data_IF_844710017599
#
_entry.id   IF_844710017599
#
_cell.length_a   1.000
_cell.length_b   1.000
_cell.length_c   1.000
_cell.angle_alpha   90.00
_cell.angle_beta   90.00
_cell.angle_gamma   90.00
#
_symmetry.space_group_name_H-M   'P 1'
#
loop_
_entity.id
_entity.type
_entity.pdbx_description
1 polymer ?
#
# COMPACT_ATOMS: atom_id res chain seq x y z
N UNK A 1 0.31 -20.39 -1.00
CA UNK A 1 -0.75 -19.62 -0.65
C UNK A 1 -1.99 -19.48 -1.33
N UNK A 2 -2.91 -20.04 -0.90
CA UNK A 2 -4.34 -20.24 -1.51
C UNK A 2 -4.33 -18.83 -2.82
N UNK A 3 -4.64 -19.10 -4.30
CA UNK A 3 -4.76 -18.01 -5.10
C UNK A 3 -6.00 -17.08 -5.04
N UNK A 4 -6.78 -17.57 -3.84
CA UNK A 4 -8.16 -16.19 -4.07
C UNK A 4 -7.28 -15.75 -2.85
N UNK A 5 -6.13 -15.47 -2.01
CA UNK A 5 -5.90 -14.55 -0.69
C UNK A 5 -5.15 -13.35 -1.97
N UNK A 6 -4.52 -14.40 -3.48
CA UNK A 6 -3.46 -13.01 -3.43
C UNK A 6 -4.49 -12.65 -5.03
N UNK A 7 -5.24 -13.49 -5.83
CA UNK A 7 -6.04 -12.94 -6.81
C UNK A 7 -7.80 -13.11 -6.39
N UNK A 8 -8.35 -12.59 -5.65
CA UNK A 8 -9.84 -12.83 -5.27
C UNK A 8 -11.15 -12.67 -7.11
N UNK A 9 -11.69 -13.83 -7.21
CA UNK A 9 -12.43 -13.65 -7.82
C UNK A 9 -13.67 -13.99 -7.79
N UNK A 10 -14.53 -13.45 -8.52
CA UNK A 10 -16.13 -14.00 -8.21
C UNK A 10 -16.69 -13.49 -6.89
N UNK A 11 -17.89 -13.94 -6.67
CA UNK A 11 -18.67 -14.49 -5.35
C UNK A 11 -17.69 -14.53 -4.39
N UNK A 12 -17.28 -15.32 -4.42
CA UNK A 12 -16.48 -16.71 -3.40
C UNK A 12 -14.97 -15.15 -3.03
N UNK A 13 -14.41 -14.24 -4.03
CA UNK A 13 -13.20 -13.65 -4.10
C UNK A 13 -13.97 -12.11 -3.31
N UNK A 14 -15.30 -11.75 -3.60
CA UNK A 14 -15.81 -10.57 -2.69
C UNK A 14 -16.01 -11.06 -1.04
N UNK A 15 -16.45 -12.35 -1.19
CA UNK A 15 -16.39 -13.04 0.12
C UNK A 15 -15.20 -12.86 0.99
N UNK A 16 -13.83 -13.12 0.64
CA UNK A 16 -12.85 -13.19 1.22
C UNK A 16 -12.35 -11.60 1.25
N UNK A 17 -12.27 -10.74 -0.04
CA UNK A 17 -12.03 -9.75 0.12
C UNK A 17 -12.48 -8.85 1.71
N UNK A 18 -13.89 -9.03 2.08
CA UNK A 18 -14.45 -8.38 3.44
C UNK A 18 -14.22 -9.24 4.33
N UNK A 19 -13.52 -10.67 4.42
CA UNK A 19 -13.20 -11.08 5.34
C UNK A 19 -11.40 -10.64 5.58
N UNK A 20 -11.54 -10.55 4.33
CA UNK A 20 -9.68 -10.06 4.77
C UNK A 20 -9.61 -8.46 5.58
N UNK A 21 -10.71 -7.64 4.73
CA UNK A 21 -11.43 -6.53 5.59
C UNK A 21 -11.04 -6.36 6.71
N UNK A 22 -12.36 -7.03 7.51
CA UNK A 22 -11.86 -7.36 8.86
C UNK A 22 -10.75 -8.00 9.39
N UNK A 23 -9.78 -8.65 9.14
CA UNK A 23 -9.06 -9.36 9.59
C UNK A 23 -7.53 -8.72 9.83
N UNK A 24 -7.72 -7.68 8.81
CA UNK A 24 -6.45 -6.66 8.39
C UNK A 24 -6.57 -5.09 9.30
N UNK A 25 -8.27 -4.51 10.07
CA UNK A 25 -8.40 -3.39 10.33
C UNK A 25 -7.19 -2.43 11.17
N UNK A 26 -6.51 -3.32 12.10
CA UNK A 26 -5.69 -2.43 13.22
C UNK A 26 -4.11 -2.52 12.24
N UNK A 27 -4.20 -3.39 11.26
CA UNK A 27 -2.48 -3.19 10.32
C UNK A 27 -2.96 -2.10 9.04
N UNK A 28 -4.49 -1.86 8.76
CA UNK A 28 -4.63 -1.04 7.95
C UNK A 28 -5.08 0.18 8.31
N UNK A 29 -5.17 0.88 9.87
CA UNK A 29 -5.46 1.98 10.54
C UNK A 29 -4.09 2.33 10.89
N UNK A 30 -3.25 1.39 11.34
CA UNK A 30 -1.93 1.86 11.79
C UNK A 30 -1.18 2.47 10.94
N UNK A 31 -1.13 1.73 9.14
CA UNK A 31 -0.58 2.33 8.09
C UNK A 31 -0.67 3.51 7.59
N UNK A 32 -2.53 3.86 7.92
CA UNK A 32 -3.28 5.10 7.53
C UNK A 32 -2.72 6.06 8.56
N UNK A 33 -2.29 5.67 9.85
CA UNK A 33 -1.60 7.06 10.68
C UNK A 33 -0.42 6.84 10.10
N UNK A 34 0.32 5.89 9.94
CA UNK A 34 1.85 6.07 9.44
C UNK A 34 2.39 6.98 8.58
N UNK A 35 0.69 7.11 7.35
CA UNK A 35 0.99 8.38 5.82
C UNK A 35 0.78 9.85 6.67
N UNK A 36 1.10 10.25 8.04
CA UNK A 36 0.78 11.46 8.51
C UNK A 36 0.28 12.24 7.37
N UNK A 37 -1.20 11.87 6.88
CA UNK A 37 -1.66 12.84 5.89
C UNK A 37 -1.73 14.25 6.15
N UNK A 38 -1.26 15.32 5.28
CA UNK A 38 -1.57 16.83 5.58
C UNK A 38 -2.55 17.23 4.17
N UNK A 39 -2.93 18.31 4.66
CA UNK A 39 -3.91 19.25 3.83
C UNK A 39 -3.62 18.99 2.59
N UNK A 40 -4.43 18.60 1.69
CA UNK A 40 -4.84 18.96 0.15
C UNK A 40 -3.46 17.44 -0.47
N UNK A 41 -2.95 16.62 0.40
CA UNK A 41 -1.99 15.62 -0.07
C UNK A 41 -2.87 14.95 -1.45
N UNK A 42 -1.89 14.51 -2.40
CA UNK A 42 -2.26 13.10 -2.98
C UNK A 42 -1.77 11.77 -2.77
N UNK A 43 -2.83 10.84 -2.45
CA UNK A 43 -1.87 9.72 -2.07
C UNK A 43 -2.41 8.64 -2.79
N UNK A 44 -2.03 7.31 -3.31
CA UNK A 44 -1.76 6.27 -4.29
C UNK A 44 -1.56 5.11 -2.86
N UNK A 45 -2.42 4.38 -3.21
CA UNK A 45 -2.83 2.93 -2.50
C UNK A 45 -2.41 1.89 -3.64
N UNK A 46 -0.51 1.04 -3.55
CA UNK A 46 -1.00 -0.33 -4.10
C UNK A 46 -1.77 -1.53 -3.71
N UNK A 47 -2.60 -2.03 -4.56
CA UNK A 47 -3.17 -3.31 -4.13
C UNK A 47 -4.18 -2.85 -2.96
N UNK A 48 -5.24 -2.03 -3.42
CA UNK A 48 -6.19 -1.49 -2.68
C UNK A 48 -7.22 -2.35 -1.78
N UNK A 49 -7.05 -3.72 -2.87
CA UNK A 49 -7.92 -4.90 -2.52
C UNK A 49 -9.61 -4.27 -2.17
N UNK A 50 -10.38 -4.30 -1.25
CA UNK A 50 -11.75 -3.74 -0.98
C UNK A 50 -11.94 -2.56 -1.06
N UNK A 51 -10.81 -2.08 -0.60
CA UNK A 51 -10.87 -0.08 -0.22
C UNK A 51 -11.12 0.27 0.74
N UNK A 52 -10.72 -0.53 1.81
CA UNK A 52 -10.89 -0.33 3.05
C UNK A 52 -9.88 0.89 3.75
N UNK A 53 -8.50 0.77 3.25
CA UNK A 53 -7.85 1.94 3.20
C UNK A 53 -8.06 3.53 2.92
N UNK A 54 -8.29 3.53 2.03
CA UNK A 54 -9.00 4.72 0.78
C UNK A 54 -10.10 5.28 1.96
N UNK A 55 -11.25 3.99 2.59
CA UNK A 55 -12.42 4.47 2.98
C UNK A 55 -11.74 5.35 4.28
N UNK A 56 -10.93 4.74 5.04
CA UNK A 56 -10.55 5.27 6.26
C UNK A 56 -9.90 6.76 5.86
N UNK A 57 -9.10 6.66 5.26
CA UNK A 57 -8.36 8.07 4.30
C UNK A 57 -9.29 9.24 4.23
N UNK A 58 -10.76 8.50 3.90
CA UNK A 58 -11.74 9.61 3.05
C UNK A 58 -12.29 10.41 4.83
N UNK A 59 -12.58 9.29 5.20
CA UNK A 59 -13.08 9.55 6.53
C UNK A 59 -12.42 10.83 7.22
N UNK A 60 -11.18 10.97 7.66
CA UNK A 60 -10.10 11.38 7.94
C UNK A 60 -9.94 13.23 7.60
N UNK A 61 -10.87 13.37 6.08
CA UNK A 61 -11.18 14.47 5.18
C UNK A 61 -10.25 15.72 4.96
N UNK A 62 -8.70 15.35 5.06
CA UNK A 62 -7.42 16.01 4.85
C UNK A 62 -6.98 15.68 3.37
N UNK A 63 -6.93 14.42 2.54
CA UNK A 63 -6.67 14.11 1.48
C UNK A 63 -7.30 14.72 0.19
N UNK A 64 -6.81 15.67 -0.54
CA UNK A 64 -7.62 16.29 -1.77
C UNK A 64 -8.03 14.89 -2.73
N UNK A 65 -6.80 14.06 -3.15
CA UNK A 65 -7.30 13.11 -3.98
C UNK A 65 -6.88 11.75 -3.64
N UNK A 66 -7.08 10.82 -3.75
CA UNK A 66 -6.96 9.54 -3.60
C UNK A 66 -7.11 7.90 -4.86
N UNK A 67 -6.25 7.56 -4.97
CA UNK A 67 -5.85 6.43 -6.09
C UNK A 67 -5.68 4.90 -5.40
N UNK A 68 -6.63 3.98 -6.06
CA UNK A 68 -6.33 2.95 -5.31
C UNK A 68 -6.56 2.02 -6.73
N UNK A 69 -5.33 1.32 -6.88
CA UNK A 69 -4.59 0.03 -7.69
C UNK A 69 -5.05 -1.13 -7.36
N UNK A 70 -5.18 -2.32 -8.02
CA UNK A 70 -5.94 -3.83 -7.95
C UNK A 70 -5.41 -4.04 -9.33
N UNK A 71 -4.94 -5.58 -9.11
CA UNK A 71 -5.46 -6.13 -10.53
C UNK A 71 -6.16 -7.20 -10.55
N UNK A 72 -7.31 -7.28 -8.97
CA UNK A 72 -8.14 -8.29 -9.12
C UNK A 72 -9.91 -7.30 -9.25
N UNK A 73 -10.32 -7.51 -10.77
CA UNK A 73 -11.42 -6.70 -11.11
C UNK A 73 -12.67 -6.79 -10.10
N UNK A 74 -12.81 -8.00 -9.34
CA UNK A 74 -13.51 -8.53 -7.75
C UNK A 74 -13.04 -7.43 -6.99
N UNK A 75 -11.75 -7.12 -6.20
CA UNK A 75 -11.57 -6.31 -5.64
C UNK A 75 -11.67 -4.94 -6.24
N UNK A 76 -11.55 -4.34 -7.44
CA UNK A 76 -11.89 -3.01 -7.39
C UNK A 76 -13.24 -2.29 -7.61
N UNK A 77 -13.86 -3.84 -7.89
CA UNK A 77 -15.84 -4.03 -8.01
C UNK A 77 -16.15 -3.44 -6.58
N UNK A 78 -15.83 -4.16 -5.23
CA UNK A 78 -15.56 -4.01 -4.14
C UNK A 78 -15.69 -2.55 -3.95
N UNK A 79 -14.00 -2.50 -4.17
CA UNK A 79 -13.37 -0.78 -3.49
C UNK A 79 -14.71 0.38 -4.15
N UNK A 80 -14.96 0.30 -5.51
CA UNK A 80 -15.55 1.17 -6.00
C UNK A 80 -16.86 1.05 -5.21
N UNK A 81 -18.03 -0.28 -4.32
CA UNK A 81 -19.07 -0.22 -4.02
C UNK A 81 -18.81 0.63 -2.57
N UNK A 82 -17.52 0.69 -1.83
CA UNK A 82 -17.11 0.67 -0.69
C UNK A 82 -17.26 2.39 -0.98
N UNK A 83 -16.16 2.57 -1.85
CA UNK A 83 -16.47 4.12 -1.74
C UNK A 83 -17.01 5.18 -2.66
N UNK A 84 -18.09 4.84 -3.07
CA UNK A 84 -19.08 4.85 -4.14
C UNK A 84 -19.17 6.72 -3.90
N UNK A 85 -19.28 7.42 -2.95
CA UNK A 85 -19.33 8.87 -2.24
C UNK A 85 -18.78 9.56 -2.76
N UNK A 86 -17.23 9.06 -2.24
CA UNK A 86 -16.11 9.29 -2.71
C UNK A 86 -15.85 9.72 -4.31
N UNK A 87 -15.91 8.46 -4.79
CA UNK A 87 -15.74 8.84 -5.80
C UNK A 87 -16.76 9.85 -7.13
N UNK A 88 -18.03 9.63 -6.30
CA UNK A 88 -18.50 10.90 -7.25
C UNK A 88 -18.24 12.19 -6.94
N UNK A 89 -17.57 12.23 -5.90
CA UNK A 89 -17.15 13.72 -5.59
C UNK A 89 -15.93 14.02 -6.26
N UNK A 90 -15.39 13.17 -7.06
CA UNK A 90 -13.90 13.10 -7.79
C UNK A 90 -13.05 13.00 -6.55
N UNK A 91 -12.89 12.61 -5.22
CA UNK A 91 -12.06 12.67 -4.14
C UNK A 91 -11.47 11.14 -4.42
N UNK A 92 -11.90 9.78 -4.77
CA UNK A 92 -11.10 9.02 -5.15
C UNK A 92 -11.65 8.18 -6.55
N UNK A 93 -10.14 8.04 -6.93
CA UNK A 93 -10.41 6.81 -8.19
C UNK A 93 -9.95 5.64 -8.23
N UNK A 94 -10.95 4.53 -8.52
CA UNK A 94 -10.09 2.85 -8.27
C UNK A 94 -9.82 2.69 -9.70
N UNK A 95 -8.70 2.12 -9.93
CA UNK A 95 -8.77 1.89 -11.63
C UNK A 95 -7.86 0.31 -11.40
N UNK A 96 -7.93 -0.53 -12.35
CA UNK A 96 -7.20 -1.74 -12.41
C UNK A 96 -6.40 -1.42 -13.25
N UNK A 97 -5.33 -2.66 -12.61
CA UNK A 97 -3.40 -1.99 -12.88
C UNK A 97 -2.62 -3.20 -12.51
N UNK A 98 -1.52 -3.45 -13.00
CA UNK A 98 -0.69 -4.30 -12.71
C UNK A 98 0.51 -3.35 -11.48
N UNK A 99 0.53 -4.24 -10.34
CA UNK A 99 1.45 -3.68 -9.28
C UNK A 99 2.35 -3.60 -9.24
N UNK A 100 3.22 -4.52 -10.40
CA UNK A 100 4.74 -4.50 -11.21
C UNK A 100 5.22 -3.40 -12.08
N UNK A 101 4.21 -2.39 -12.56
CA UNK A 101 4.20 -1.72 -13.96
C UNK A 101 3.04 -0.84 -13.43
N UNK A 102 3.54 0.70 -12.73
CA UNK A 102 2.44 1.42 -12.60
C UNK A 102 2.26 2.60 -13.75
N UNK A 103 1.79 2.65 -14.29
CA UNK A 103 1.14 3.88 -15.57
C UNK A 103 0.65 5.18 -14.81
N UNK A 104 1.55 6.00 -14.03
CA UNK A 104 0.85 7.02 -13.61
C UNK A 104 1.70 7.97 -13.59
N UNK A 105 1.90 9.03 -14.04
CA UNK A 105 2.72 10.76 -14.11
C UNK A 105 3.69 10.67 -13.26
N UNK A 106 4.73 10.72 -13.53
CA UNK A 106 5.54 11.35 -12.58
C UNK A 106 5.52 12.72 -11.77
N UNK A 107 5.79 12.42 -10.56
CA UNK A 107 5.54 13.66 -9.21
C UNK A 107 4.37 13.93 -9.09
N UNK A 108 3.46 12.83 -9.18
CA UNK A 108 1.89 12.81 -9.24
C UNK A 108 1.37 12.74 -7.77
N UNK A 109 1.62 12.32 -6.81
CA UNK A 109 1.86 11.96 -5.43
C UNK A 109 2.61 12.20 -4.23
N UNK A 110 1.67 12.71 -3.26
CA UNK A 110 2.52 13.30 -1.73
C UNK A 110 3.18 11.85 -1.16
N UNK A 111 2.02 10.70 -1.34
CA UNK A 111 2.05 9.61 -0.37
C UNK A 111 1.71 7.96 -1.46
N UNK A 112 2.82 7.82 -1.32
CA UNK A 112 1.78 6.24 -1.57
C UNK A 112 2.58 5.23 -0.33
N UNK A 113 1.58 3.77 -0.54
CA UNK A 113 1.02 3.15 0.64
C UNK A 113 0.55 1.99 -0.54
N UNK A 114 1.38 0.87 0.36
CA UNK A 114 0.70 -0.56 0.26
C UNK A 114 0.69 -1.51 1.60
N UNK A 115 -0.31 -2.09 1.98
CA UNK A 115 -0.23 -2.91 2.64
C UNK A 115 -0.24 -4.75 2.53
N UNK A 116 0.39 -5.55 2.71
CA UNK A 116 0.49 -6.97 2.41
C UNK A 116 0.56 -6.96 0.83
N UNK A 117 1.11 -6.31 0.35
CA UNK A 117 1.33 -6.53 -1.26
C UNK A 117 2.64 -7.12 -1.67
N UNK A 118 3.49 -6.71 -0.78
CA UNK A 118 4.84 -7.07 -0.98
C UNK A 118 5.41 -8.23 -1.47
N UNK A 119 4.84 -9.32 -1.14
CA UNK A 119 4.96 -11.01 -1.11
C UNK A 119 4.98 -11.48 -2.68
N UNK A 120 4.24 -10.22 -3.21
CA UNK A 120 3.89 -10.69 -4.46
C UNK A 120 4.39 -9.70 -5.76
N UNK A 121 5.36 -8.83 -5.17
CA UNK A 121 6.55 -8.31 -6.31
C UNK A 121 6.88 -9.28 -7.12
N UNK A 122 7.62 -9.26 -8.16
CA UNK A 122 8.11 -10.38 -9.24
C UNK A 122 9.35 -9.81 -9.40
N UNK A 123 9.02 -7.62 -9.29
CA UNK A 123 10.33 -6.75 -9.52
C UNK A 123 10.32 -5.90 -8.52
N UNK A 124 11.79 -6.46 -6.86
CA UNK A 124 11.03 -5.33 -6.43
C UNK A 124 11.80 -4.20 -6.90
N UNK A 125 13.01 -4.25 -7.21
CA UNK A 125 13.82 -2.73 -7.71
C UNK A 125 13.01 -2.00 -8.99
N UNK A 126 12.31 -2.55 -9.84
CA UNK A 126 11.04 -2.09 -10.83
C UNK A 126 10.27 -1.25 -10.16
N UNK A 127 9.31 -1.83 -9.07
CA UNK A 127 8.48 -1.29 -7.86
C UNK A 127 8.91 -0.34 -7.41
N UNK A 128 9.96 -0.20 -6.70
CA UNK A 128 10.55 0.93 -5.74
C UNK A 128 11.16 1.86 -6.52
N UNK A 129 11.81 1.85 -8.11
CA UNK A 129 11.75 3.01 -8.90
C UNK A 129 10.67 3.44 -9.31
N UNK A 130 9.39 2.66 -9.83
CA UNK A 130 8.49 3.41 -10.22
C UNK A 130 8.05 3.76 -8.96
N UNK A 131 7.79 3.60 -7.65
CA UNK A 131 7.40 4.08 -6.56
C UNK A 131 7.99 5.92 -6.95
N UNK A 132 9.52 6.04 -6.69
CA UNK A 132 9.88 6.88 -7.10
C UNK A 132 9.50 7.74 -7.75
N UNK A 133 9.49 7.36 -9.05
CA UNK A 133 9.15 8.24 -9.93
C UNK A 133 7.58 9.24 -10.08
N UNK A 134 6.71 8.20 -9.29
CA UNK A 134 5.19 8.85 -8.73
C UNK A 134 5.36 9.27 -8.09
N UNK A 135 6.18 9.47 -7.05
CA UNK A 135 6.41 10.85 -6.02
C UNK A 135 6.82 11.74 -6.00
N UNK A 136 6.12 12.55 -5.77
CA UNK A 136 6.42 14.17 -5.34
C UNK A 136 7.81 13.92 -4.80
N UNK A 137 8.75 15.24 -4.94
CA UNK A 137 9.87 15.97 -3.90
C UNK A 137 9.59 15.89 -2.66
N UNK A 138 10.32 15.38 -1.74
CA UNK A 138 9.47 15.57 -0.42
C UNK A 138 8.23 14.36 -0.14
N UNK A 139 7.62 13.46 -1.11
CA UNK A 139 6.73 12.75 -0.77
C UNK A 139 7.27 11.27 0.22
N UNK A 140 6.73 10.49 0.65
CA UNK A 140 7.10 9.01 0.86
C UNK A 140 6.30 8.10 0.63
N UNK A 141 7.27 6.78 1.10
CA UNK A 141 6.23 5.90 0.65
C UNK A 141 6.33 4.74 2.22
N UNK A 142 4.76 4.12 2.49
CA UNK A 142 4.92 2.93 3.60
C UNK A 142 4.25 1.75 2.86
N UNK A 143 5.37 0.75 3.21
CA UNK A 143 5.22 -0.46 2.94
C UNK A 143 4.99 -1.40 4.27
N UNK A 144 3.63 -1.12 4.38
CA UNK A 144 3.23 -2.77 5.60
C UNK A 144 3.26 -4.15 5.01
N UNK A 145 3.82 -5.00 5.95
CA UNK A 145 4.10 -6.52 6.00
C UNK A 145 4.22 -6.80 7.32
N UNK A 146 3.57 -8.45 7.15
CA UNK A 146 3.90 -8.96 8.30
C UNK A 146 5.36 -9.61 8.26
N UNK A 147 6.19 -10.17 9.39
CA UNK A 147 7.35 -10.85 9.38
C UNK A 147 7.69 -11.70 10.35
N UNK A 148 6.15 -11.78 11.24
CA UNK A 148 6.11 -13.16 11.50
C UNK A 148 4.87 -13.41 12.31
N UNK A 149 5.09 -14.40 13.26
CA UNK A 149 3.38 -15.08 13.98
C UNK A 149 3.69 -15.68 15.17
N UNK A 150 3.34 -15.24 16.35
CA UNK A 150 3.21 -15.86 17.62
C UNK A 150 4.78 -15.30 17.59
N UNK A 151 5.64 -16.15 18.52
CA UNK A 151 7.25 -16.18 18.99
C UNK A 151 7.95 -16.48 17.62
N UNK A 152 7.61 -17.03 16.42
CA UNK A 152 8.31 -17.42 14.76
C UNK A 152 8.14 -15.94 14.26
N UNK A 153 9.50 -15.55 13.85
CA UNK A 153 10.25 -14.77 13.08
C UNK A 153 10.43 -15.45 11.45
N UNK A 154 9.91 -14.71 10.53
CA UNK A 154 9.97 -15.56 9.42
C UNK A 154 11.13 -14.84 8.58
N UNK A 155 12.23 -15.65 8.56
CA UNK A 155 13.71 -14.94 8.46
C UNK A 155 13.36 -15.12 6.91
N UNK A 156 13.24 -15.15 6.00
CA UNK A 156 12.93 -14.68 4.43
C UNK A 156 12.23 -13.88 4.15
N UNK A 157 11.29 -13.41 4.83
CA UNK A 157 10.48 -11.90 4.63
C UNK A 157 11.86 -10.82 5.34
N UNK A 158 12.21 -11.21 6.60
CA UNK A 158 13.38 -10.38 6.94
C UNK A 158 14.72 -10.02 5.89
N UNK A 159 14.61 -11.37 5.41
CA UNK A 159 16.02 -11.52 4.76
C UNK A 159 15.75 -10.49 3.31
N UNK A 160 14.19 -10.78 3.06
CA UNK A 160 14.17 -9.95 1.43
C UNK A 160 13.99 -8.62 1.85
N UNK A 161 13.43 -8.06 3.04
CA UNK A 161 13.67 -6.81 3.46
C UNK A 161 15.11 -6.31 3.21
N UNK A 162 16.08 -6.84 4.20
CA UNK A 162 17.28 -6.12 4.43
C UNK A 162 18.46 -6.66 3.42
N UNK A 163 17.95 -7.39 2.18
CA UNK A 163 19.20 -7.83 1.18
C UNK A 163 18.00 -7.43 -0.13
N UNK A 164 17.03 -6.98 -0.35
CA UNK A 164 16.37 -6.91 -1.78
C UNK A 164 15.83 -5.23 -1.36
N UNK A 165 14.50 -5.20 -0.72
CA UNK A 165 13.95 -3.76 -0.43
C UNK A 165 14.62 -2.25 0.40
N UNK A 166 15.25 -2.65 1.27
CA UNK A 166 16.01 -1.34 1.57
C UNK A 166 16.98 -1.06 0.78
N UNK A 167 18.16 -2.16 -0.03
CA UNK A 167 19.00 -1.42 -0.99
C UNK A 167 18.70 -0.97 -2.37
N UNK A 168 17.39 -1.67 -2.66
CA UNK A 168 17.17 -1.11 -3.80
C UNK A 168 16.29 -0.02 -3.94
N UNK A 169 15.82 0.58 -2.58
CA UNK A 169 14.95 1.51 -2.57
C UNK A 169 16.70 2.87 -2.11
N UNK A 170 16.92 2.36 -1.40
CA UNK A 170 18.28 2.93 -1.70
C UNK A 170 18.98 3.60 -3.25
N UNK A 171 19.09 2.67 -3.87
CA UNK A 171 19.48 2.54 -5.13
C UNK A 171 18.77 3.50 -5.48
N UNK A 172 17.30 3.37 -5.71
CA UNK A 172 16.53 4.61 -6.40
C UNK A 172 16.40 5.92 -5.58
N UNK A 173 17.18 6.00 -4.66
CA UNK A 173 17.26 7.63 -4.37
C UNK A 173 16.36 7.94 -3.41
N UNK A 174 15.56 6.26 -2.89
CA UNK A 174 15.00 7.11 -1.43
C UNK A 174 16.03 7.41 0.01
N UNK A 175 15.82 8.42 1.00
CA UNK A 175 16.44 8.46 1.82
C UNK A 175 15.86 8.18 3.46
N UNK A 176 15.93 8.28 4.54
CA UNK A 176 16.11 8.33 5.54
C UNK A 176 14.99 7.08 6.06
N UNK A 177 15.27 6.06 5.24
CA UNK A 177 14.86 4.56 5.55
C UNK A 177 14.71 3.75 6.54
N UNK A 178 13.31 3.88 7.35
CA UNK A 178 13.15 3.22 8.54
C UNK A 178 12.00 2.15 8.30
N UNK A 179 12.83 1.11 9.26
CA UNK A 179 11.85 0.22 9.75
C UNK A 179 11.06 0.21 11.05
N UNK A 180 9.74 0.10 10.94
CA UNK A 180 9.09 0.33 12.33
C UNK A 180 8.08 -0.68 12.42
N UNK A 181 8.58 -0.99 13.91
CA UNK A 181 7.42 -2.24 14.30
C UNK A 181 5.67 -1.67 14.87
N UNK A 182 4.71 -2.76 14.37
CA UNK A 182 3.52 -1.98 14.57
C UNK A 182 2.84 -2.95 15.25
N UNK A 183 1.31 -2.57 15.47
CA UNK A 183 0.52 -4.03 16.34
C UNK A 183 0.71 -5.30 15.66
N UNK A 184 0.59 -6.29 17.28
CA UNK A 184 0.52 -7.32 17.17
C UNK A 184 -1.17 -7.42 16.54
N UNK A 185 -1.30 -8.03 15.47
CA UNK A 185 -2.93 -8.63 14.90
C UNK A 185 -2.96 -9.85 14.47
N UNK A 186 -3.86 -10.50 15.29
CA UNK A 186 -4.49 -11.62 15.18
C UNK A 186 -3.02 -13.09 15.22
N UNK A 187 -1.96 -12.21 16.50
CA UNK A 187 -1.11 -13.18 16.81
C UNK A 187 0.01 -13.07 15.31
N UNK A 188 -0.42 -12.10 14.28
CA UNK A 188 0.88 -11.56 13.32
C UNK A 188 1.76 -10.33 13.61
N UNK A 189 3.09 -10.75 13.48
CA UNK A 189 3.93 -9.16 13.62
C UNK A 189 3.30 -8.12 12.65
N UNK A 190 3.09 -7.02 12.58
CA UNK A 190 2.99 -5.94 12.14
C UNK A 190 4.56 -5.32 11.58
N UNK A 191 4.96 -4.60 10.32
CA UNK A 191 6.21 -3.91 10.27
C UNK A 191 5.88 -3.28 9.14
N UNK A 192 6.41 -1.70 8.91
CA UNK A 192 6.43 -1.23 7.72
C UNK A 192 7.87 -0.25 7.42
N UNK A 193 8.17 -0.79 5.81
CA UNK A 193 9.43 0.20 5.57
C UNK A 193 8.75 1.36 5.29
N UNK A 194 9.75 2.68 5.47
CA UNK A 194 8.95 4.02 5.22
C UNK A 194 10.27 4.62 4.76
N UNK A 195 9.90 5.39 3.53
CA UNK A 195 10.94 5.87 2.96
C UNK A 195 10.89 7.05 2.01
N UNK A 196 11.65 7.98 2.12
CA UNK A 196 11.28 9.33 1.58
C UNK A 196 12.00 9.94 0.41
N UNK A 197 11.35 10.33 -0.56
CA UNK A 197 12.06 11.35 -1.57
C UNK A 197 12.47 12.65 -1.24
N UNK A 198 13.86 12.78 -1.48
CA UNK A 198 14.33 14.00 -1.18
C UNK A 198 13.84 15.02 -1.73
N UNK A 199 13.43 16.23 -1.05
CA UNK A 199 12.93 17.36 -1.60
C UNK A 199 13.95 18.03 -3.01
N UNK A 200 15.77 17.84 -2.76
CA UNK A 200 16.36 18.52 -3.53
C UNK A 200 16.55 17.48 -4.73
N UNK A 201 16.00 18.51 -6.10
CA UNK A 201 15.95 18.18 -7.13
C UNK A 201 17.90 17.64 -7.95
N UNK A 202 18.64 16.75 -7.97
CA UNK A 202 20.13 16.81 -8.22
C UNK A 202 20.00 17.14 -9.32
#
# INVERSE_FOLDING_TARGET
MDQQYAHPTGRFGTYIGEKMVRQHQHETEWTVNLLNVQKDDTILELGCGAGYAIERLVHQSLAKQMVGVDSSSTMIRSAQIRNKQAIQSNQVNIVYGDLNKLAFPNEQFDKVFTIHTLYFWEDISGTLSDLYKVLKPGGHFVLTFCDGKNDEIWTGVKDLVQTQVIPAAKTHGFTDITLVEGPVSRQFHTVAVIGHKSTNKK
#
